data_IF_756561165396
#
_entry.id   IF_756561165396
#
_cell.length_a   1.000
_cell.length_b   1.000
_cell.length_c   1.000
_cell.angle_alpha   90.00
_cell.angle_beta   90.00
_cell.angle_gamma   90.00
#
_symmetry.space_group_name_H-M   'P 1'
#
loop_
_entity.id
_entity.type
_entity.pdbx_description
1 polymer ?
#
# COMPACT_ATOMS: atom_id res chain seq x y z
N UNK A 1 1.14 15.52 15.70
CA UNK A 1 2.12 14.70 14.64
C UNK A 1 1.88 15.09 13.21
N UNK A 2 2.60 15.23 12.32
CA UNK A 2 2.40 15.22 10.67
C UNK A 2 3.64 14.83 10.02
N UNK A 3 3.61 14.53 8.65
CA UNK A 3 4.22 14.26 7.64
C UNK A 3 3.36 14.83 6.55
N UNK A 4 4.08 15.80 6.01
CA UNK A 4 3.30 16.37 4.45
C UNK A 4 4.75 16.40 3.77
N UNK A 5 4.78 15.40 2.70
CA UNK A 5 5.55 15.51 1.18
C UNK A 5 5.19 16.38 0.59
N UNK A 6 6.17 17.10 -0.75
CA UNK A 6 5.68 17.83 -1.52
C UNK A 6 6.94 17.84 -2.65
N UNK A 7 6.86 17.78 -4.00
CA UNK A 7 8.01 18.19 -5.36
C UNK A 7 7.22 18.33 -6.41
N UNK A 8 8.10 19.12 -6.85
CA UNK A 8 7.74 19.73 -8.33
C UNK A 8 8.14 18.26 -9.60
N UNK A 9 6.93 18.58 -10.45
CA UNK A 9 7.26 17.59 -11.40
C UNK A 9 6.97 18.16 -12.59
N UNK A 10 7.85 18.01 -13.66
CA UNK A 10 7.37 18.69 -14.36
C UNK A 10 6.71 19.92 -14.80
N UNK A 11 5.70 20.31 -15.46
CA UNK A 11 5.29 21.41 -14.69
C UNK A 11 3.88 21.71 -14.12
N UNK A 12 4.04 20.51 -13.20
CA UNK A 12 3.23 20.56 -12.13
C UNK A 12 3.64 20.60 -10.95
N UNK A 13 3.42 20.68 -9.58
CA UNK A 13 3.28 20.35 -8.27
C UNK A 13 2.74 19.30 -7.85
N UNK A 14 2.85 18.18 -6.92
CA UNK A 14 1.96 17.74 -5.73
C UNK A 14 2.76 17.88 -5.04
N UNK A 15 1.78 17.35 -3.40
CA UNK A 15 1.36 17.49 -2.42
C UNK A 15 1.07 16.53 -1.75
N UNK A 16 1.58 15.69 -0.63
CA UNK A 16 0.85 14.51 -0.18
C UNK A 16 0.34 14.62 1.79
N UNK A 17 -0.37 14.47 2.41
CA UNK A 17 -0.18 14.88 3.58
C UNK A 17 -0.86 13.35 4.46
N UNK A 18 -0.65 13.33 5.63
CA UNK A 18 -1.17 12.65 6.51
C UNK A 18 -2.34 13.14 6.92
N UNK A 19 -3.28 12.34 7.77
CA UNK A 19 -4.72 12.96 7.96
C UNK A 19 -4.73 12.63 9.73
N UNK A 20 -4.19 11.81 10.72
CA UNK A 20 -3.81 11.42 11.83
C UNK A 20 -3.88 12.96 12.42
N UNK A 21 -4.60 13.32 13.57
CA UNK A 21 -4.43 14.30 14.86
C UNK A 21 -3.70 12.91 15.74
N UNK A 22 -2.23 13.63 16.30
CA UNK A 22 -1.42 12.76 16.70
C UNK A 22 -0.95 13.88 18.05
N UNK A 23 -1.22 13.45 19.47
CA UNK A 23 -0.90 13.93 20.33
C UNK A 23 -2.02 13.60 21.90
N UNK A 24 -1.75 13.76 23.03
CA UNK A 24 -2.36 12.99 24.36
C UNK A 24 -2.44 12.10 24.32
N UNK A 25 -3.79 11.80 24.97
CA UNK A 25 -3.87 10.36 25.99
C UNK A 25 -4.97 10.17 24.73
N UNK A 26 -4.97 10.26 23.64
CA UNK A 26 -6.10 9.66 22.35
C UNK A 26 -5.81 8.11 22.03
N UNK A 27 -7.31 7.85 22.29
CA UNK A 27 -7.11 6.13 21.60
C UNK A 27 -7.12 6.18 20.48
N UNK A 28 -6.42 5.32 20.03
CA UNK A 28 -6.19 5.08 18.04
C UNK A 28 -7.41 5.07 17.51
N UNK A 29 -8.87 4.33 18.67
CA UNK A 29 -10.27 4.48 17.88
C UNK A 29 -10.89 5.76 17.61
N UNK A 30 -10.61 6.48 18.65
CA UNK A 30 -11.48 7.83 19.04
C UNK A 30 -10.44 8.86 18.25
N UNK A 31 -8.85 8.93 17.35
CA UNK A 31 -8.33 9.51 16.55
C UNK A 31 -9.28 10.54 15.41
N UNK A 32 -9.01 11.71 15.15
CA UNK A 32 -9.32 12.66 15.14
C UNK A 32 -8.55 12.73 13.58
N UNK A 33 -9.24 13.06 12.33
CA UNK A 33 -8.03 12.89 10.92
C UNK A 33 -8.79 14.53 10.34
N UNK A 34 -7.88 14.82 10.24
CA UNK A 34 -7.89 16.08 9.41
C UNK A 34 -6.97 16.45 8.36
N UNK A 35 -7.45 16.99 7.24
CA UNK A 35 -6.33 16.96 6.01
C UNK A 35 -5.43 18.23 6.06
N UNK A 36 -4.59 17.64 6.11
CA UNK A 36 -3.04 19.22 6.39
C UNK A 36 -2.68 19.70 5.53
N UNK A 37 -3.71 19.57 4.24
CA UNK A 37 -3.51 20.66 3.18
C UNK A 37 -4.86 21.20 2.39
N UNK A 38 -4.63 22.93 2.23
CA UNK A 38 -5.65 23.77 2.32
C UNK A 38 -5.29 23.67 0.50
N UNK A 39 -6.32 24.52 -0.13
CA UNK A 39 -6.09 24.60 -1.22
C UNK A 39 -6.42 26.10 -2.04
N UNK A 40 -5.41 26.76 -2.68
CA UNK A 40 -5.93 28.61 -2.59
C UNK A 40 -7.01 29.27 -3.66
N UNK A 41 -7.62 29.66 -3.18
CA UNK A 41 -9.02 29.97 -3.96
C UNK A 41 -8.80 31.04 -5.22
N UNK A 42 -8.42 32.13 -4.81
CA UNK A 42 -7.88 33.26 -5.80
C UNK A 42 -6.65 32.95 -7.05
N UNK A 43 -5.96 32.43 -6.44
CA UNK A 43 -5.08 31.44 -7.99
C UNK A 43 -4.67 30.34 -7.28
N UNK A 44 -3.58 29.30 -8.01
CA UNK A 44 -3.39 28.24 -8.26
C UNK A 44 -2.38 28.15 -6.90
N UNK A 45 -3.06 27.56 -5.86
CA UNK A 45 -2.11 26.72 -5.03
C UNK A 45 -2.54 25.85 -3.82
N UNK A 46 -1.22 24.96 -3.25
CA UNK A 46 -1.27 24.42 -2.30
C UNK A 46 -0.34 24.97 -0.86
N UNK A 47 -1.21 24.44 -0.12
CA UNK A 47 -0.28 25.10 1.74
C UNK A 47 -0.77 24.05 2.27
N UNK A 48 0.54 22.91 2.47
CA UNK A 48 0.34 22.36 3.70
C UNK A 48 0.87 22.60 4.75
N UNK A 49 0.55 21.67 6.45
CA UNK A 49 0.80 22.84 7.85
C UNK A 49 1.29 20.87 8.34
N UNK A 50 2.24 21.57 9.18
CA UNK A 50 2.77 20.62 10.24
C UNK A 50 3.23 21.04 11.61
N UNK A 51 2.38 20.95 12.56
CA UNK A 51 2.37 21.11 13.67
C UNK A 51 1.29 21.29 14.56
N UNK A 52 0.74 22.41 15.42
CA UNK A 52 -0.93 22.00 15.68
C UNK A 52 -1.88 22.41 14.49
N UNK A 53 -3.04 21.45 14.70
CA UNK A 53 -3.55 21.49 13.17
C UNK A 53 -4.63 22.38 13.45
N UNK A 54 -5.04 23.02 14.60
CA UNK A 54 -6.34 24.28 14.56
C UNK A 54 -5.50 25.60 14.02
N UNK A 55 -4.55 25.70 14.54
CA UNK A 55 -3.56 27.01 14.03
C UNK A 55 -2.95 27.04 12.59
N UNK A 56 -2.84 25.59 12.36
CA UNK A 56 -2.34 25.32 11.06
C UNK A 56 -3.18 25.92 10.15
N UNK A 57 -4.69 24.70 10.16
CA UNK A 57 -5.68 24.83 9.52
C UNK A 57 -5.87 26.34 9.14
N UNK A 58 -6.42 27.07 10.11
CA UNK A 58 -6.98 28.62 10.07
C UNK A 58 -5.80 29.32 9.27
N UNK A 59 -4.54 29.39 9.72
CA UNK A 59 -3.29 30.47 9.03
C UNK A 59 -3.42 29.82 7.40
N UNK A 60 -3.15 28.37 7.14
CA UNK A 60 -3.38 28.18 5.77
C UNK A 60 -4.45 28.66 5.20
N UNK A 61 -5.75 28.57 5.31
CA UNK A 61 -7.25 28.71 5.09
C UNK A 61 -7.01 30.25 4.99
N UNK A 62 -6.73 31.12 5.23
CA UNK A 62 -6.44 32.81 5.57
C UNK A 62 -5.53 32.79 4.47
N UNK A 63 -4.26 32.07 4.55
CA UNK A 63 -3.46 32.83 3.09
C UNK A 63 -4.08 31.72 1.78
N UNK A 64 -4.76 30.68 2.18
CA UNK A 64 -5.81 29.96 0.66
C UNK A 64 -6.61 31.50 0.66
N UNK A 65 -7.28 32.19 1.25
CA UNK A 65 -8.51 33.18 0.64
C UNK A 65 -7.07 34.42 0.42
N UNK A 66 -6.03 34.71 0.41
CA UNK A 66 -5.18 35.91 0.02
C UNK A 66 -5.42 36.67 -1.38
N UNK A 67 -5.46 37.72 -1.26
CA UNK A 67 -5.65 38.13 -2.92
C UNK A 67 -4.27 38.17 -3.93
N UNK A 68 -3.41 37.98 -3.62
CA UNK A 68 -1.93 37.83 -3.86
C UNK A 68 -0.80 36.62 -2.91
N UNK A 69 0.10 36.21 -4.00
CA UNK A 69 0.88 35.10 -4.04
C UNK A 69 2.14 35.53 -2.41
N UNK A 70 2.34 37.45 -2.57
CA UNK A 70 2.80 37.77 -1.56
C UNK A 70 1.95 38.42 -0.20
N UNK A 71 0.98 38.19 -0.12
CA UNK A 71 -0.15 38.29 1.10
C UNK A 71 -0.12 37.06 1.14
N UNK A 72 -0.12 35.71 1.02
CA UNK A 72 -0.04 34.72 1.49
C UNK A 72 1.02 34.01 2.17
N UNK A 73 2.06 34.68 1.05
CA UNK A 73 3.53 34.47 1.75
C UNK A 73 3.43 34.47 3.17
N UNK A 74 3.23 36.37 3.36
CA UNK A 74 3.79 37.46 4.29
C UNK A 74 2.48 35.96 5.69
N UNK A 75 1.37 36.09 5.70
CA UNK A 75 0.31 35.45 6.84
C UNK A 75 0.92 34.25 7.28
N UNK A 76 1.66 33.51 6.07
CA UNK A 76 2.17 31.92 6.35
C UNK A 76 3.59 32.37 7.30
N UNK A 77 4.37 33.22 6.45
CA UNK A 77 5.30 33.64 7.28
C UNK A 77 5.31 34.11 9.01
N UNK A 78 4.68 35.19 9.39
CA UNK A 78 3.88 35.51 10.54
C UNK A 78 3.97 34.47 11.02
N UNK A 79 2.66 33.73 10.57
CA UNK A 79 2.02 32.07 11.30
C UNK A 79 2.86 31.34 11.73
N UNK A 80 4.20 31.12 11.32
CA UNK A 80 4.83 30.28 11.29
C UNK A 80 5.90 30.99 12.55
N UNK A 81 6.18 31.91 12.57
CA UNK A 81 6.62 32.66 13.26
C UNK A 81 6.16 32.54 14.93
N UNK A 82 5.01 32.87 15.32
CA UNK A 82 4.02 32.88 16.13
C UNK A 82 3.59 31.38 16.85
N UNK A 83 3.17 30.63 15.30
CA UNK A 83 2.42 29.49 15.89
C UNK A 83 3.00 28.34 15.96
N UNK A 84 4.24 28.50 15.81
CA UNK A 84 5.18 26.54 15.88
C UNK A 84 4.62 26.01 14.94
N UNK A 85 3.77 26.36 13.88
CA UNK A 85 3.87 25.73 12.80
C UNK A 85 4.94 26.11 11.40
N UNK A 86 5.15 24.75 10.93
CA UNK A 86 5.78 24.89 9.85
C UNK A 86 4.83 24.77 8.52
N UNK A 87 5.15 25.44 7.16
CA UNK A 87 4.03 25.95 6.12
C UNK A 87 4.59 25.27 4.88
N UNK A 88 4.35 24.34 4.09
CA UNK A 88 4.63 24.10 2.76
C UNK A 88 3.73 24.45 1.60
N UNK A 89 4.57 25.65 1.09
CA UNK A 89 3.71 26.77 0.15
C UNK A 89 3.52 26.28 -1.27
N UNK A 90 2.95 25.65 -1.97
CA UNK A 90 3.55 25.97 -3.54
C UNK A 90 2.44 26.27 -4.21
N UNK A 91 3.10 27.17 -5.52
CA UNK A 91 1.95 28.44 -6.12
C UNK A 91 2.72 28.38 -7.62
N UNK A 92 2.34 28.92 -9.23
CA UNK A 92 2.71 29.34 -9.86
C UNK A 92 3.04 30.80 -9.30
N UNK A 93 4.93 31.25 -10.06
CA UNK A 93 5.09 32.46 -9.90
C UNK A 93 5.42 32.56 -11.53
N UNK A 94 4.85 33.53 -12.38
CA UNK A 94 5.47 34.37 -13.65
C UNK A 94 5.42 33.15 -14.16
N UNK A 95 4.50 32.19 -14.11
CA UNK A 95 3.95 30.56 -14.58
C UNK A 95 4.95 29.36 -14.86
N UNK A 96 5.57 30.02 -13.67
CA UNK A 96 6.53 28.74 -13.11
C UNK A 96 6.22 28.48 -12.09
N UNK A 97 6.59 26.62 -11.65
CA UNK A 97 6.21 25.95 -10.59
C UNK A 97 7.05 27.02 -9.59
N UNK A 98 6.69 26.69 -7.97
CA UNK A 98 7.50 27.30 -7.43
C UNK A 98 6.92 26.38 -5.87
N UNK A 99 7.81 25.90 -5.02
CA UNK A 99 7.75 25.05 -3.75
C UNK A 99 8.52 25.55 -3.10
N UNK A 100 7.92 26.10 -1.86
CA UNK A 100 8.66 27.08 -0.65
C UNK A 100 8.47 25.87 0.30
N UNK A 101 9.77 26.12 1.51
CA UNK A 101 9.54 26.11 2.65
C UNK A 101 9.28 27.10 4.04
N UNK A 102 8.44 27.39 4.31
CA UNK A 102 8.28 28.24 5.74
C UNK A 102 8.61 27.59 6.96
N UNK A 103 9.44 27.85 7.80
CA UNK A 103 9.67 27.63 9.22
C UNK A 103 10.54 28.38 9.97
N UNK A 104 9.79 29.29 11.07
CA UNK A 104 10.49 29.98 11.72
C UNK A 104 10.21 31.29 11.07
N UNK A 105 9.27 31.35 10.33
CA UNK A 105 8.41 32.88 9.72
C UNK A 105 9.80 33.52 8.52
N UNK A 106 10.83 32.73 7.98
CA UNK A 106 11.72 32.85 6.76
C UNK A 106 11.07 31.51 5.95
N UNK A 107 11.16 31.82 4.51
CA UNK A 107 10.68 31.36 3.38
C UNK A 107 12.04 30.71 2.67
N UNK A 108 12.19 29.46 2.51
CA UNK A 108 13.11 29.14 1.12
C UNK A 108 12.44 28.12 0.02
N UNK A 109 12.87 28.06 -0.79
CA UNK A 109 12.60 27.66 -2.29
C UNK A 109 13.36 26.38 -2.45
N UNK A 110 12.48 25.00 -2.61
CA UNK A 110 12.79 23.70 -2.56
C UNK A 110 12.05 23.04 -4.33
N UNK A 111 12.81 21.87 -4.52
CA UNK A 111 12.21 21.61 -5.87
C UNK A 111 11.49 20.19 -5.08
N UNK A 112 11.99 19.26 -3.85
CA UNK A 112 11.31 18.22 -3.17
C UNK A 112 11.22 19.48 -1.78
N UNK A 113 10.35 19.14 -0.78
CA UNK A 113 10.36 19.19 0.76
C UNK A 113 9.71 18.15 1.39
N UNK A 114 9.79 17.96 2.90
CA UNK A 114 8.84 17.79 3.99
C UNK A 114 9.24 18.51 4.59
N UNK A 115 7.67 18.94 5.29
CA UNK A 115 7.55 19.44 7.00
C UNK A 115 6.76 18.37 7.99
N UNK A 116 7.20 18.89 9.21
CA UNK A 116 6.83 17.74 10.01
C UNK A 116 8.05 17.02 10.68
N UNK A 117 7.13 15.83 10.95
CA UNK A 117 8.53 14.86 11.85
C UNK A 117 9.75 13.87 10.99
N UNK A 118 11.20 14.32 11.36
CA UNK A 118 12.04 14.00 10.48
C UNK A 118 12.43 12.73 10.52
N UNK A 119 12.17 12.14 11.10
CA UNK A 119 12.30 10.62 11.41
C UNK A 119 11.37 9.70 10.38
N UNK A 120 10.19 10.10 10.59
CA UNK A 120 8.91 9.47 9.72
C UNK A 120 9.52 10.06 8.56
N UNK A 121 9.99 11.31 7.64
CA UNK A 121 10.51 11.33 7.04
C UNK A 121 11.45 10.64 6.05
N UNK A 122 12.71 10.46 7.17
CA UNK A 122 13.79 9.26 7.03
C UNK A 122 13.42 7.95 6.71
N UNK A 123 12.45 7.92 7.51
CA UNK A 123 11.29 6.20 7.18
C UNK A 123 10.77 5.86 5.80
N UNK A 124 10.08 7.05 5.80
CA UNK A 124 9.58 7.36 4.04
C UNK A 124 10.47 7.32 3.00
N UNK A 125 11.54 8.55 3.42
CA UNK A 125 12.90 8.33 2.00
C UNK A 125 13.20 6.42 1.88
N UNK A 126 13.41 6.15 2.90
CA UNK A 126 14.31 4.64 2.94
C UNK A 126 13.17 3.83 2.58
N UNK A 127 11.70 3.75 2.65
CA UNK A 127 10.47 3.20 1.95
C UNK A 127 10.78 3.29 0.32
N UNK A 128 10.56 4.77 0.40
CA UNK A 128 10.70 5.00 -1.35
C UNK A 128 11.92 5.01 -2.38
N UNK A 129 13.32 4.66 -1.63
CA UNK A 129 14.45 4.33 -2.58
C UNK A 129 14.49 2.68 -2.32
N UNK A 130 13.81 1.99 -1.02
CA UNK A 130 13.85 1.04 -1.37
C UNK A 130 13.57 0.14 -2.95
N UNK A 131 14.59 -1.06 -3.21
CA UNK A 131 13.83 -1.90 -4.73
C UNK A 131 12.51 -2.26 -5.01
N UNK A 132 12.20 -2.76 -3.49
CA UNK A 132 10.56 -3.00 -3.46
C UNK A 132 10.25 -2.20 -2.28
N UNK A 133 8.92 -1.67 -2.50
CA UNK A 133 8.09 -1.28 -1.55
C UNK A 133 7.66 -2.45 -0.92
N UNK A 134 7.84 -3.04 0.38
CA UNK A 134 7.61 -4.32 1.06
C UNK A 134 6.23 -4.58 1.16
N UNK A 135 5.22 -3.60 1.27
CA UNK A 135 4.12 -3.25 2.26
C UNK A 135 3.20 -3.96 1.67
N UNK A 136 3.47 -2.72 0.10
CA UNK A 136 2.12 -2.75 -0.45
C UNK A 136 1.40 -3.53 -1.51
N UNK A 137 0.43 -4.46 -1.16
CA UNK A 137 -0.07 -5.24 -1.69
C UNK A 137 -0.38 -5.22 -3.12
N UNK A 138 -0.25 -5.77 -3.93
CA UNK A 138 -0.76 -5.83 -5.57
C UNK A 138 -2.17 -5.11 -5.54
N UNK A 139 -2.63 -4.94 -4.50
CA UNK A 139 -4.32 -4.09 -4.80
C UNK A 139 -3.96 -2.90 -4.81
N UNK A 140 -2.76 -2.01 -3.63
CA UNK A 140 -2.36 -0.70 -3.77
C UNK A 140 -1.46 -0.39 -5.37
N UNK A 141 -1.46 -1.80 -5.96
CA UNK A 141 -0.83 -1.48 -7.47
C UNK A 141 -1.89 -0.73 -8.50
N UNK A 142 -3.10 -1.12 -7.99
CA UNK A 142 -4.16 -0.60 -8.76
C UNK A 142 -4.72 0.33 -7.81
N UNK A 143 -3.81 1.17 -7.79
CA UNK A 143 -4.59 2.97 -7.81
C UNK A 143 -5.77 3.52 -8.99
N UNK A 144 -7.19 3.00 -9.08
CA UNK A 144 -7.69 3.58 -10.00
C UNK A 144 -7.87 5.59 -9.90
N UNK A 145 -6.79 6.35 -10.12
CA UNK A 145 -6.93 7.17 -10.22
C UNK A 145 -8.03 7.80 -11.10
N UNK A 146 -8.91 8.12 -10.83
CA UNK A 146 -10.63 8.54 -11.09
C UNK A 146 -10.11 10.14 -11.51
N UNK A 147 -8.94 10.75 -10.97
CA UNK A 147 -9.01 11.86 -11.65
C UNK A 147 -9.23 12.20 -13.56
N UNK A 148 -10.12 13.00 -14.01
CA UNK A 148 -10.37 13.06 -14.94
C UNK A 148 -9.42 14.01 -15.65
N UNK A 149 -9.08 12.67 -16.81
CA UNK A 149 -7.87 13.43 -17.97
C UNK A 149 -6.55 13.86 -17.34
N UNK A 150 -6.22 14.24 -16.50
CA UNK A 150 -4.90 14.55 -15.75
C UNK A 150 -3.99 13.24 -15.71
N UNK A 151 -3.00 13.19 -16.03
CA UNK A 151 -1.88 11.74 -16.00
C UNK A 151 -1.50 12.40 -14.89
N UNK A 152 -1.62 11.83 -13.62
CA UNK A 152 -0.81 11.52 -12.27
C UNK A 152 0.70 10.89 -12.27
N UNK A 153 1.33 12.06 -11.93
CA UNK A 153 3.21 11.80 -11.92
C UNK A 153 3.60 10.55 -11.33
N UNK A 154 4.14 9.50 -11.93
CA UNK A 154 4.78 8.42 -11.14
C UNK A 154 4.95 9.33 -9.63
N UNK A 155 5.80 10.18 -9.63
CA UNK A 155 6.68 10.33 -8.39
C UNK A 155 5.53 10.71 -7.17
N UNK A 156 4.29 10.99 -7.40
CA UNK A 156 3.12 11.36 -6.43
C UNK A 156 2.47 9.94 -6.23
N UNK A 157 2.40 9.20 -7.08
CA UNK A 157 1.84 7.44 -6.79
C UNK A 157 2.73 7.01 -6.13
N UNK A 158 4.44 7.24 -6.08
CA UNK A 158 4.96 6.09 -5.32
C UNK A 158 5.11 7.00 -4.39
N UNK A 159 5.19 8.48 -3.86
CA UNK A 159 5.02 8.91 -2.64
C UNK A 159 3.84 8.41 -1.61
N UNK A 160 2.17 8.43 -2.53
CA UNK A 160 1.35 7.61 -1.78
C UNK A 160 1.50 6.64 -1.42
N UNK A 161 1.91 5.80 -2.28
CA UNK A 161 2.55 4.21 -1.95
C UNK A 161 3.36 3.68 -0.49
N UNK A 162 4.41 5.08 -0.45
CA UNK A 162 5.31 5.11 0.54
C UNK A 162 4.75 5.67 1.71
N UNK A 163 3.48 6.45 1.78
CA UNK A 163 3.13 7.10 2.70
C UNK A 163 2.48 6.02 3.06
N UNK A 164 1.74 5.54 2.71
CA UNK A 164 0.77 4.36 3.29
C UNK A 164 1.70 3.01 4.07
N UNK A 165 2.65 2.56 2.96
CA UNK A 165 3.43 1.57 3.82
C UNK A 165 4.74 2.15 5.23
N UNK A 166 4.36 3.41 5.23
CA UNK A 166 5.30 4.22 6.21
C UNK A 166 3.66 3.83 7.43
N UNK A 167 2.83 4.31 7.31
CA UNK A 167 2.33 4.01 8.52
C UNK A 167 1.79 2.93 8.97
N UNK A 168 1.69 1.88 7.72
CA UNK A 168 1.76 0.64 8.22
C UNK A 168 3.13 -0.20 9.32
N UNK A 169 4.25 0.46 8.62
CA UNK A 169 5.52 0.46 9.53
C UNK A 169 5.61 1.14 11.07
N UNK A 170 5.18 2.02 11.16
CA UNK A 170 5.56 2.78 11.85
C UNK A 170 4.57 2.38 13.47
N UNK A 171 5.35 2.00 14.32
CA UNK A 171 4.88 1.71 15.86
C UNK A 171 4.52 2.72 16.96
N UNK A 172 5.07 4.32 16.26
CA UNK A 172 4.84 4.95 17.41
C UNK A 172 3.13 5.75 17.16
N UNK A 173 2.97 4.95 15.57
CA UNK A 173 1.70 5.99 15.27
C UNK A 173 1.20 7.41 15.19
N UNK A 174 2.50 8.13 15.33
CA UNK A 174 2.48 9.65 15.37
C UNK A 174 1.86 10.26 13.80
N UNK A 175 2.52 9.47 12.82
CA UNK A 175 1.98 9.82 11.41
C UNK A 175 0.87 8.51 10.62
N UNK A 176 -0.17 8.91 10.58
CA UNK A 176 -1.01 8.07 10.37
C UNK A 176 -2.43 8.45 9.28
N UNK A 177 -3.18 7.40 9.62
CA UNK A 177 -4.35 7.42 8.38
C UNK A 177 -4.47 7.34 7.23
N UNK A 178 -4.44 8.91 6.36
CA UNK A 178 -4.79 8.34 5.04
C UNK A 178 -3.66 9.39 4.66
N UNK A 179 -3.14 8.68 3.12
CA UNK A 179 -2.33 9.67 2.08
C UNK A 179 -3.28 10.24 1.66
N UNK A 180 -2.97 11.99 1.48
CA UNK A 180 -4.10 12.90 1.04
C UNK A 180 -3.65 13.31 -0.08
N UNK A 181 -3.41 12.95 -1.31
CA UNK A 181 -2.69 13.70 -2.65
C UNK A 181 -2.80 14.79 -3.34
N UNK A 182 -2.54 15.84 -3.49
CA UNK A 182 -3.07 17.38 -4.38
C UNK A 182 -2.05 17.38 -5.92
N UNK A 183 -2.46 18.03 -6.49
CA UNK A 183 -1.99 18.38 -7.55
C UNK A 183 -2.31 19.31 -8.02
N UNK A 184 -1.39 19.92 -8.72
CA UNK A 184 -1.67 21.80 -8.75
C UNK A 184 -0.45 21.68 -9.96
N UNK A 185 -1.66 22.14 -11.09
CA UNK A 185 -1.24 22.46 -12.67
C UNK A 185 -1.35 23.93 -12.60
N UNK A 186 -1.49 24.48 -14.06
CA UNK A 186 -1.74 26.00 -14.01
C UNK A 186 -3.12 26.44 -14.14
N UNK A 187 -3.69 25.22 -14.25
CA UNK A 187 -5.17 24.89 -14.41
C UNK A 187 -5.56 25.28 -12.86
N UNK A 188 -5.30 24.97 -12.12
CA UNK A 188 -5.61 24.96 -10.86
C UNK A 188 -5.27 23.86 -9.65
N UNK A 189 -5.40 24.21 -8.87
CA UNK A 189 -5.39 22.69 -7.56
C UNK A 189 -6.47 21.72 -7.92
N UNK A 190 -6.07 20.35 -8.00
CA UNK A 190 -6.63 19.42 -8.04
C UNK A 190 -6.59 18.28 -6.88
N UNK A 191 -7.49 18.03 -6.42
CA UNK A 191 -7.85 16.90 -5.09
C UNK A 191 -7.52 16.03 -6.28
N UNK A 192 -6.50 14.79 -5.84
CA UNK A 192 -6.25 13.32 -6.81
C UNK A 192 -7.27 12.65 -6.09
N UNK A 193 -8.72 12.64 -7.06
CA UNK A 193 -9.30 11.02 -6.12
C UNK A 193 -8.70 9.44 -6.70
N UNK A 194 -8.72 8.95 -5.17
CA UNK A 194 -8.75 7.34 -5.39
C UNK A 194 -9.10 7.04 -4.31
N UNK A 195 -9.94 5.58 -4.28
CA UNK A 195 -9.90 4.91 -3.48
C UNK A 195 -9.65 4.06 -2.94
N UNK A 196 -10.18 3.97 -1.72
CA UNK A 196 -9.19 2.71 -0.50
C UNK A 196 -10.11 1.97 0.41
N UNK A 197 -10.16 1.03 0.33
CA UNK A 197 -10.82 0.11 1.69
C UNK A 197 -9.85 -0.37 2.61
N UNK A 198 -10.27 -0.62 3.84
CA UNK A 198 -9.43 -1.70 4.84
C UNK A 198 -10.40 -1.97 6.07
N UNK A 199 -10.62 -3.04 6.07
CA UNK A 199 -11.15 -3.44 7.07
C UNK A 199 -10.20 -3.32 8.50
N UNK A 200 -10.56 -3.53 9.50
CA UNK A 200 -10.16 -2.86 10.61
C UNK A 200 -9.86 -3.82 11.58
N UNK A 201 -9.22 -3.74 12.46
CA UNK A 201 -8.47 -4.87 13.60
C UNK A 201 -8.87 -5.75 14.52
N UNK A 202 -9.98 -5.73 14.31
CA UNK A 202 -10.81 -6.22 15.25
C UNK A 202 -10.70 -8.61 15.51
N UNK A 203 -9.72 -8.35 14.68
CA UNK A 203 -9.36 -9.87 14.51
C UNK A 203 -9.09 -10.80 16.11
N UNK A 204 -8.54 -10.25 16.74
CA UNK A 204 -8.29 -10.89 17.99
C UNK A 204 -9.05 -11.48 19.08
N UNK A 205 -10.35 -11.22 18.58
CA UNK A 205 -11.25 -11.45 19.45
C UNK A 205 -12.51 -12.57 18.38
N UNK A 206 -12.25 -12.98 17.86
CA UNK A 206 -12.67 -14.08 17.08
C UNK A 206 -12.49 -15.38 17.23
N UNK A 207 -13.52 -16.21 17.52
CA UNK A 207 -12.98 -17.45 18.01
C UNK A 207 -12.75 -18.09 16.46
N UNK A 208 -12.31 -19.17 16.38
CA UNK A 208 -12.31 -20.21 15.04
C UNK A 208 -13.62 -21.17 14.45
N UNK A 209 -13.55 -20.65 13.39
CA UNK A 209 -15.06 -21.24 12.53
C UNK A 209 -15.96 -20.01 12.64
N UNK A 210 -15.74 -18.47 12.65
CA UNK A 210 -16.90 -17.65 12.78
C UNK A 210 -16.39 -17.61 11.11
N UNK A 211 -17.63 -17.07 10.78
CA UNK A 211 -18.74 -17.08 9.32
C UNK A 211 -19.02 -15.77 9.29
N UNK A 212 -17.87 -14.65 8.61
CA UNK A 212 -18.06 -13.17 8.95
C UNK A 212 -18.42 -12.93 7.18
N UNK A 213 -19.61 -12.34 7.07
CA UNK A 213 -19.84 -12.00 5.87
C UNK A 213 -19.09 -10.51 5.30
N UNK A 214 -18.83 -10.46 4.52
CA UNK A 214 -18.22 -8.99 4.25
C UNK A 214 -19.64 -8.08 4.23
N UNK A 215 -19.48 -7.02 5.56
CA UNK A 215 -20.22 -5.99 5.38
C UNK A 215 -21.56 -5.85 6.26
N UNK A 216 -21.54 -6.33 7.59
CA UNK A 216 -22.67 -6.54 8.51
C UNK A 216 -22.23 -5.34 9.72
N UNK A 217 -22.65 -4.35 9.75
CA UNK A 217 -22.46 -3.07 10.79
C UNK A 217 -22.02 -3.49 11.94
N UNK A 218 -22.27 -5.17 12.24
CA UNK A 218 -21.73 -5.51 13.48
C UNK A 218 -20.23 -5.84 14.21
N UNK A 219 -19.54 -5.71 12.71
CA UNK A 219 -17.90 -6.63 12.71
C UNK A 219 -17.15 -5.88 12.24
N UNK A 220 -16.89 -4.67 12.27
CA UNK A 220 -15.62 -3.53 12.44
C UNK A 220 -14.54 -3.48 10.88
N UNK A 221 -14.67 -2.92 9.89
CA UNK A 221 -14.26 -1.94 8.73
C UNK A 221 -14.21 -0.98 8.54
N UNK A 222 -13.45 -0.25 7.68
CA UNK A 222 -13.31 0.49 7.50
C UNK A 222 -13.23 1.59 5.84
N UNK A 223 -14.06 2.31 5.41
CA UNK A 223 -13.86 2.58 3.37
C UNK A 223 -13.82 3.76 3.90
N UNK A 224 -13.12 4.16 2.71
CA UNK A 224 -12.21 5.82 2.25
C UNK A 224 -13.10 5.67 0.92
N UNK A 225 -13.99 6.66 0.18
CA UNK A 225 -14.20 6.78 -0.90
C UNK A 225 -14.17 8.70 -1.03
N UNK A 226 -13.03 8.48 -2.28
CA UNK A 226 -13.42 9.86 -2.51
C UNK A 226 -14.10 10.33 -3.92
N UNK A 227 -14.42 11.44 -3.43
CA UNK A 227 -15.64 11.77 -4.93
C UNK A 227 -15.32 13.14 -4.91
N UNK A 228 -15.37 14.08 -6.16
CA UNK A 228 -15.07 15.09 -6.99
C UNK A 228 -16.34 15.27 -7.10
N UNK A 229 -17.23 16.33 -6.34
CA UNK A 229 -18.30 17.18 -7.19
C UNK A 229 -18.34 18.44 -8.18
N UNK A 230 -17.08 18.55 -8.59
CA UNK A 230 -17.23 19.95 -9.54
C UNK A 230 -15.79 20.68 -9.50
N UNK A 231 -15.50 21.81 -10.36
CA UNK A 231 -14.29 22.29 -10.49
C UNK A 231 -14.21 23.33 -9.11
N UNK A 232 -13.37 22.40 -8.40
CA UNK A 232 -12.86 22.76 -6.89
C UNK A 232 -13.77 22.34 -5.83
N UNK A 233 -14.60 21.26 -6.34
CA UNK A 233 -15.41 20.34 -4.90
C UNK A 233 -15.04 19.06 -4.87
N UNK A 234 -14.27 18.88 -3.61
CA UNK A 234 -13.98 17.69 -3.40
C UNK A 234 -14.61 16.97 -1.99
N UNK A 235 -15.20 15.70 -2.11
CA UNK A 235 -15.38 15.28 -0.78
C UNK A 235 -14.69 13.58 -0.65
N UNK A 236 -14.00 13.74 1.21
CA UNK A 236 -13.76 12.42 1.50
C UNK A 236 -14.76 12.28 2.35
N UNK A 237 -15.13 10.79 1.88
CA UNK A 237 -15.76 10.10 2.75
C UNK A 237 -15.15 8.86 3.22
N UNK A 238 -15.50 8.66 4.43
CA UNK A 238 -15.22 8.43 5.56
C UNK A 238 -15.89 7.12 6.47
N UNK A 239 -16.18 6.20 6.03
CA UNK A 239 -17.37 5.23 6.36
C UNK A 239 -16.33 4.49 7.47
N UNK A 240 -16.51 4.64 8.60
CA UNK A 240 -16.62 3.53 9.99
C UNK A 240 -17.43 2.74 9.80
N UNK A 241 -17.59 1.63 10.12
CA UNK A 241 -18.18 0.68 10.50
C UNK A 241 -18.38 0.40 11.64
N UNK A 242 -19.17 2.06 12.52
CA UNK A 242 -20.29 2.09 13.59
C UNK A 242 -20.91 2.21 12.73
N UNK A 243 -22.58 2.40 13.26
CA UNK A 243 -23.59 3.07 12.40
C UNK A 243 -23.71 4.09 11.97
N UNK A 244 -22.95 4.35 10.46
CA UNK A 244 -22.51 5.96 9.54
C UNK A 244 -21.22 6.26 9.40
N UNK A 245 -20.96 7.62 8.96
CA UNK A 245 -19.73 7.58 8.36
C UNK A 245 -19.60 8.74 8.52
N UNK A 246 -18.74 10.02 8.13
CA UNK A 246 -18.02 11.69 7.84
C UNK A 246 -17.99 11.87 6.60
N UNK A 247 -18.98 12.67 6.51
CA UNK A 247 -18.00 13.13 5.33
C UNK A 247 -17.87 14.94 5.47
N UNK A 248 -16.36 14.75 4.91
CA UNK A 248 -15.80 16.30 4.37
C UNK A 248 -16.28 16.71 3.67
N UNK A 249 -16.97 18.15 3.25
CA UNK A 249 -17.46 18.64 2.30
C UNK A 249 -16.34 20.21 2.26
N UNK A 250 -15.97 20.09 1.46
CA UNK A 250 -14.63 21.77 0.92
C UNK A 250 -15.36 22.47 0.98
N UNK A 251 -15.31 23.68 1.10
CA UNK A 251 -16.14 24.66 1.10
C UNK A 251 -15.64 25.98 0.98
N UNK A 252 -15.97 27.00 0.83
CA UNK A 252 -15.32 28.54 1.12
C UNK A 252 -15.28 28.79 2.31
N UNK A 253 -14.93 27.74 3.23
CA UNK A 253 -14.86 27.96 4.74
C UNK A 253 -13.95 27.35 5.86
N UNK A 254 -13.51 26.26 4.51
CA UNK A 254 -13.09 25.09 4.48
C UNK A 254 -13.53 23.68 4.60
N UNK A 255 -13.02 22.79 5.47
CA UNK A 255 -13.69 21.37 5.27
C UNK A 255 -15.14 21.58 6.18
N UNK A 256 -16.23 21.64 6.11
CA UNK A 256 -17.50 21.05 6.30
C UNK A 256 -17.11 19.41 6.77
N UNK A 257 -17.12 19.31 8.21
CA UNK A 257 -17.54 17.40 8.67
C UNK A 257 -19.03 17.52 8.81
N UNK A 258 -19.62 16.98 8.33
CA UNK A 258 -20.66 15.90 8.12
C UNK A 258 -20.80 14.34 8.58
N UNK A 259 -21.80 14.08 9.91
CA UNK A 259 -22.23 12.36 10.00
C UNK A 259 -23.38 12.35 9.52
N UNK A 260 -23.29 11.15 9.06
CA UNK A 260 -24.08 10.68 8.67
C UNK A 260 -24.61 8.86 9.05
N UNK A 261 -25.66 8.73 9.39
CA UNK A 261 -25.92 7.12 10.13
C UNK A 261 -25.96 5.91 9.24
N UNK A 262 -25.59 5.08 9.91
CA UNK A 262 -26.62 3.78 8.55
C UNK A 262 -25.85 3.19 8.11
N UNK A 263 -26.29 1.91 7.49
CA UNK A 263 -25.22 0.82 6.56
C UNK A 263 -25.27 1.76 5.07
N UNK A 264 -23.92 0.72 4.14
CA UNK A 264 -23.68 1.72 3.14
C UNK A 264 -24.99 2.63 2.37
N UNK A 265 -26.18 1.73 1.80
CA UNK A 265 -26.81 1.95 1.02
C UNK A 265 -28.04 3.20 2.06
N UNK A 266 -28.14 2.88 3.19
CA UNK A 266 -28.70 4.12 4.60
C UNK A 266 -27.68 5.20 4.04
N UNK A 267 -26.92 5.36 4.42
CA UNK A 267 -25.54 6.23 4.22
C UNK A 267 -25.77 6.79 2.87
N UNK A 268 -25.67 6.06 2.08
CA UNK A 268 -26.11 6.53 0.31
C UNK A 268 -26.71 7.73 0.52
N UNK A 269 -28.32 6.82 1.36
CA UNK A 269 -29.87 8.01 0.83
C UNK A 269 -29.46 8.69 1.82
N UNK A 270 -28.99 8.71 3.13
CA UNK A 270 -28.75 10.25 3.68
C UNK A 270 -27.85 10.76 2.77
N UNK A 271 -27.15 10.99 2.72
CA UNK A 271 -26.07 11.83 2.03
C UNK A 271 -26.56 12.44 0.91
N UNK A 272 -26.98 11.62 -0.08
CA UNK A 272 -28.20 11.68 -0.97
C UNK A 272 -29.16 12.77 -1.01
N UNK A 273 -29.92 12.33 -0.11
CA UNK A 273 -31.32 13.43 0.75
C UNK A 273 -30.27 14.63 1.52
N UNK A 274 -29.53 15.02 2.24
CA UNK A 274 -29.40 15.73 2.64
C UNK A 274 -28.52 16.89 2.02
N UNK A 275 -27.46 16.26 1.04
CA UNK A 275 -26.87 17.19 0.16
C UNK A 275 -27.36 17.04 -1.42
N UNK A 276 -28.30 16.51 -1.77
CA UNK A 276 -28.80 16.62 -3.40
C UNK A 276 -27.75 15.69 -4.10
N UNK A 277 -27.00 15.14 -3.37
CA UNK A 277 -25.83 14.50 -4.48
C UNK A 277 -25.23 13.07 -3.96
N UNK A 278 -25.03 12.13 -5.43
CA UNK A 278 -24.84 10.96 -4.80
C UNK A 278 -23.48 10.45 -4.53
N UNK A 279 -23.59 9.34 -3.72
CA UNK A 279 -22.17 9.55 -3.11
C UNK A 279 -21.83 7.78 -3.66
N UNK A 280 -20.79 7.05 -4.54
CA UNK A 280 -20.11 6.14 -4.77
C UNK A 280 -19.25 5.49 -3.12
N UNK A 281 -20.49 3.95 -2.28
CA UNK A 281 -19.26 3.04 -1.80
C UNK A 281 -19.71 1.85 -2.70
N UNK A 282 -17.68 1.74 -2.31
CA UNK A 282 -17.15 0.12 -3.07
C UNK A 282 -17.92 -1.08 -2.47
N UNK A 283 -18.43 -0.72 -0.95
CA UNK A 283 -19.37 -1.50 -0.20
C UNK A 283 -20.83 -1.34 -0.29
N UNK A 284 -21.50 -2.82 -0.39
CA UNK A 284 -22.80 -2.50 -0.88
C UNK A 284 -23.74 -2.84 0.71
N UNK A 285 -24.60 -3.03 0.92
CA UNK A 285 -25.65 -3.44 2.01
C UNK A 285 -25.33 -4.77 2.30
N UNK A 286 -25.31 -5.57 1.76
CA UNK A 286 -25.09 -7.11 1.48
C UNK A 286 -23.59 -7.42 1.56
N UNK A 287 -23.34 -8.75 2.24
CA UNK A 287 -21.96 -9.14 1.80
C UNK A 287 -22.13 -9.86 -0.09
N UNK A 288 -21.24 -10.11 -0.58
CA UNK A 288 -21.55 -10.00 -2.27
C UNK A 288 -21.85 -11.75 -2.57
N UNK A 289 -22.61 -12.57 -2.04
CA UNK A 289 -23.01 -13.41 -1.80
C UNK A 289 -22.04 -14.48 -1.12
N UNK A 290 -22.10 -15.71 -1.51
CA UNK A 290 -21.01 -16.50 -0.58
C UNK A 290 -20.16 -16.55 -1.75
N UNK A 291 -19.24 -16.83 -1.31
CA UNK A 291 -17.80 -16.74 -2.23
C UNK A 291 -17.80 -18.20 -2.98
N UNK A 292 -17.67 -17.56 -4.60
CA UNK A 292 -17.68 -18.68 -5.37
C UNK A 292 -16.01 -19.51 -5.12
N UNK A 293 -14.84 -18.71 -4.79
CA UNK A 293 -13.78 -19.36 -4.31
C UNK A 293 -12.93 -19.03 -3.00
N UNK A 294 -12.96 -19.63 -2.08
CA UNK A 294 -12.24 -19.23 -0.67
C UNK A 294 -10.44 -19.77 -0.77
N UNK A 295 -9.74 -18.82 -0.49
CA UNK A 295 -8.03 -18.93 -0.73
C UNK A 295 -7.51 -18.35 0.68
N UNK A 296 -7.42 -19.27 1.08
CA UNK A 296 -6.77 -19.14 2.79
C UNK A 296 -5.17 -19.29 3.04
N UNK A 297 -4.99 -18.44 3.10
CA UNK A 297 -3.16 -18.21 2.92
C UNK A 297 -2.94 -18.39 4.25
N UNK A 298 -2.00 -19.36 4.86
CA UNK A 298 -1.28 -19.56 6.18
C UNK A 298 -0.09 -18.87 6.32
N UNK A 299 0.60 -18.39 7.66
CA UNK A 299 1.75 -18.44 7.40
C UNK A 299 2.70 -20.09 7.85
N UNK A 300 4.06 -19.35 7.65
CA UNK A 300 5.06 -20.16 8.44
C UNK A 300 5.36 -21.25 8.85
N UNK A 301 3.89 -20.28 10.16
CA UNK A 301 3.53 -20.61 12.01
C UNK A 301 2.36 -21.48 11.75
N UNK A 302 1.60 -22.00 10.52
CA UNK A 302 0.54 -22.56 10.26
C UNK A 302 -0.74 -21.34 10.77
N UNK A 303 -0.67 -20.39 11.45
CA UNK A 303 -1.52 -19.38 11.35
C UNK A 303 -2.14 -18.62 10.52
N UNK A 304 -3.25 -18.05 10.28
CA UNK A 304 -3.96 -17.49 9.12
C UNK A 304 -3.00 -16.58 8.83
N UNK A 305 -2.43 -15.95 7.61
CA UNK A 305 -2.30 -15.24 7.02
C UNK A 305 -3.04 -13.92 6.18
N UNK A 306 -3.86 -14.85 5.38
CA UNK A 306 -4.90 -13.45 5.09
C UNK A 306 -5.56 -14.40 3.95
N UNK A 307 -6.83 -14.41 4.19
CA UNK A 307 -7.75 -15.00 3.08
C UNK A 307 -8.30 -14.59 1.85
N UNK A 308 -8.41 -14.99 0.87
CA UNK A 308 -8.89 -13.86 -0.24
C UNK A 308 -10.73 -14.59 -0.71
N UNK A 309 -11.66 -13.97 -0.68
CA UNK A 309 -12.52 -14.57 -0.99
C UNK A 309 -13.57 -14.05 -2.57
N UNK A 310 -13.04 -15.00 -3.55
CA UNK A 310 -13.56 -14.76 -4.73
C UNK A 310 -15.48 -14.65 -5.11
N UNK A 311 -15.59 -13.67 -5.60
CA UNK A 311 -17.81 -13.56 -5.50
C UNK A 311 -17.87 -13.51 -7.16
N UNK A 312 -16.68 -13.73 -8.11
CA UNK A 312 -16.85 -13.87 -9.50
C UNK A 312 -16.93 -12.30 -10.04
N UNK A 313 -17.79 -11.89 -9.72
CA UNK A 313 -17.72 -10.13 -10.14
C UNK A 313 -16.57 -8.90 -8.99
N UNK A 314 -16.00 -10.04 -8.12
CA UNK A 314 -15.36 -9.55 -7.17
C UNK A 314 -14.35 -9.75 -6.18
N UNK A 315 -13.46 -9.42 -5.49
CA UNK A 315 -12.51 -9.76 -4.87
C UNK A 315 -12.28 -9.62 -3.37
N UNK A 316 -12.40 -10.39 -2.39
CA UNK A 316 -11.77 -9.60 -0.90
C UNK A 316 -11.22 -10.31 -0.27
N UNK A 317 -10.46 -9.73 0.54
CA UNK A 317 -8.92 -9.96 1.31
C UNK A 317 -9.34 -9.86 2.71
N UNK A 318 -8.77 -10.70 3.47
CA UNK A 318 -9.05 -10.06 5.16
C UNK A 318 -7.77 -10.79 5.74
N UNK A 319 -6.87 -9.83 6.45
CA UNK A 319 -5.70 -10.11 6.97
C UNK A 319 -5.31 -10.35 8.54
N UNK A 320 -5.33 -11.89 8.77
CA UNK A 320 -5.23 -12.28 10.12
C UNK A 320 -4.24 -12.26 11.04
N UNK A 321 -2.81 -11.47 10.91
CA UNK A 321 -2.29 -11.32 11.77
C UNK A 321 -1.16 -9.98 11.06
N UNK A 322 -1.76 -8.92 11.86
CA UNK A 322 -1.34 -7.60 11.01
C UNK A 322 -0.01 -7.22 11.77
N UNK A 323 0.47 -8.01 12.82
CA UNK A 323 1.85 -7.52 13.81
C UNK A 323 2.92 -8.26 13.08
N UNK A 324 3.01 -8.77 11.82
CA UNK A 324 4.26 -9.34 11.18
C UNK A 324 4.10 -9.29 9.92
N UNK A 325 5.50 -8.91 9.25
CA UNK A 325 5.79 -9.37 8.13
C UNK A 325 5.41 -10.30 6.99
N UNK A 326 4.40 -10.21 6.09
CA UNK A 326 4.20 -11.51 5.72
C UNK A 326 5.44 -11.68 4.24
N UNK A 327 5.64 -12.86 4.36
CA UNK A 327 6.37 -13.69 3.08
C UNK A 327 5.16 -14.70 2.45
N UNK A 328 4.51 -14.54 1.98
CA UNK A 328 3.62 -15.45 1.53
C UNK A 328 3.77 -16.57 0.67
N UNK A 329 4.11 -17.86 1.09
CA UNK A 329 4.41 -19.21 0.32
C UNK A 329 2.90 -19.79 -0.41
N UNK A 330 2.70 -19.66 -1.63
CA UNK A 330 1.36 -20.47 -2.13
C UNK A 330 1.76 -21.77 -2.81
N UNK A 331 1.69 -22.56 -2.12
CA UNK A 331 1.99 -24.06 -2.17
C UNK A 331 0.36 -24.78 -3.61
N UNK A 332 0.70 -24.52 -4.40
CA UNK A 332 0.06 -24.73 -5.19
C UNK A 332 -0.11 -25.89 -5.28
N UNK A 333 -0.89 -27.14 -4.59
CA UNK A 333 -0.63 -28.54 -4.78
C UNK A 333 -1.58 -29.13 -6.17
N UNK A 334 -0.65 -28.86 -7.11
CA UNK A 334 -1.45 -29.52 -8.47
C UNK A 334 -2.83 -31.10 -7.98
N UNK A 335 -1.92 -31.57 -6.71
CA UNK A 335 -2.91 -32.50 -6.42
C UNK A 335 -2.83 -32.17 -4.72
N UNK A 336 -3.65 -32.88 -3.64
CA UNK A 336 -3.85 -33.53 -2.53
C UNK A 336 -2.67 -33.21 -1.98
N UNK A 337 -1.57 -32.55 -1.69
CA UNK A 337 -0.23 -32.13 -0.89
C UNK A 337 -0.26 -32.95 0.33
N UNK A 338 -0.12 -34.45 0.36
CA UNK A 338 0.41 -35.00 1.60
C UNK A 338 1.44 -34.27 1.76
N UNK A 339 1.23 -33.86 2.91
CA UNK A 339 2.47 -33.12 4.04
C UNK A 339 3.50 -34.08 4.26
N UNK A 340 4.76 -34.23 3.73
CA UNK A 340 5.34 -35.07 3.39
C UNK A 340 6.16 -35.09 5.16
N UNK A 341 5.48 -36.53 6.18
CA UNK A 341 5.92 -36.75 7.54
C UNK A 341 7.41 -36.53 7.04
N UNK A 342 8.07 -35.97 8.26
CA UNK A 342 9.04 -36.00 8.99
C UNK A 342 9.45 -37.43 9.02
N UNK A 343 10.84 -37.89 8.75
CA UNK A 343 11.20 -39.52 9.45
C UNK A 343 10.98 -39.93 10.94
N UNK A 344 10.59 -40.58 11.43
CA UNK A 344 10.36 -40.96 12.59
C UNK A 344 12.22 -40.69 13.41
N UNK A 345 11.45 -40.33 14.53
CA UNK A 345 12.58 -39.31 15.50
C UNK A 345 13.31 -38.43 15.23
N UNK A 346 12.72 -37.72 14.37
CA UNK A 346 13.15 -36.11 13.58
C UNK A 346 12.06 -35.41 13.96
N UNK A 347 12.27 -34.16 14.70
CA UNK A 347 11.28 -33.00 14.59
C UNK A 347 11.76 -31.53 13.81
N UNK A 348 11.44 -31.05 13.47
CA UNK A 348 11.63 -29.67 12.82
C UNK A 348 10.77 -28.36 13.12
N UNK A 349 11.09 -27.76 14.00
CA UNK A 349 10.15 -26.23 14.54
C UNK A 349 11.40 -25.07 14.45
N UNK A 350 10.30 -24.27 14.06
CA UNK A 350 10.76 -22.70 13.95
C UNK A 350 10.97 -22.11 15.67
N UNK A 351 12.17 -21.76 16.04
CA UNK A 351 11.75 -21.39 17.44
C UNK A 351 12.44 -20.32 18.27
N UNK A 352 12.70 -19.28 16.70
CA UNK A 352 12.32 -17.62 17.01
C UNK A 352 12.32 -17.39 15.10
N UNK A 353 12.72 -16.10 14.99
CA UNK A 353 12.19 -15.92 13.26
C UNK A 353 13.93 -15.72 13.20
N UNK A 354 14.73 -15.99 13.47
CA UNK A 354 16.14 -16.36 13.05
C UNK A 354 16.89 -17.51 13.06
N UNK A 355 16.07 -18.55 13.72
CA UNK A 355 16.51 -19.57 14.43
C UNK A 355 15.23 -21.10 14.29
N UNK A 356 15.81 -22.02 13.58
CA UNK A 356 14.65 -23.06 13.65
C UNK A 356 15.53 -24.41 14.72
N UNK A 357 14.90 -24.93 15.38
CA UNK A 357 15.68 -26.87 16.13
C UNK A 357 15.01 -27.44 15.28
N UNK A 358 16.07 -28.29 14.84
CA UNK A 358 16.36 -29.76 14.21
C UNK A 358 16.58 -30.80 15.93
N UNK A 359 15.41 -31.44 15.79
CA UNK A 359 15.64 -32.35 17.15
C UNK A 359 15.84 -33.62 16.19
N UNK A 360 16.99 -34.59 16.83
CA UNK A 360 17.05 -36.01 16.05
C UNK A 360 17.49 -36.71 16.97
N UNK A 361 16.97 -37.42 17.09
CA UNK A 361 16.70 -38.80 18.31
C UNK A 361 16.41 -38.27 19.56
N UNK A 362 16.05 -36.96 19.62
CA UNK A 362 15.83 -36.52 21.24
C UNK A 362 16.28 -35.42 21.11
N UNK A 363 18.16 -35.34 20.60
CA UNK A 363 19.16 -34.03 20.35
C UNK A 363 18.26 -32.87 19.95
N UNK A 364 18.71 -31.95 20.07
CA UNK A 364 18.21 -30.70 19.37
C UNK A 364 19.20 -29.65 19.11
N UNK A 365 19.78 -29.07 17.80
CA UNK A 365 20.25 -28.23 17.66
C UNK A 365 19.68 -27.23 17.41
N UNK A 366 19.78 -26.10 17.29
CA UNK A 366 19.15 -25.03 17.16
C UNK A 366 20.20 -24.34 16.01
N UNK A 367 19.78 -23.86 15.07
CA UNK A 367 20.29 -23.54 13.78
C UNK A 367 20.21 -21.75 13.50
N UNK A 368 20.93 -20.69 12.95
CA UNK A 368 20.35 -19.63 12.25
C UNK A 368 20.02 -19.99 11.08
N UNK A 369 19.91 -18.82 10.76
CA UNK A 369 19.64 -19.05 8.81
C UNK A 369 20.40 -19.63 8.12
N UNK A 370 22.22 -19.16 8.29
CA UNK A 370 23.00 -19.30 7.29
C UNK A 370 23.13 -20.49 7.90
N UNK A 371 23.51 -21.31 9.01
CA UNK A 371 23.34 -22.85 9.24
C UNK A 371 22.37 -23.14 8.86
N UNK A 372 21.35 -22.83 8.67
CA UNK A 372 20.10 -23.79 7.72
C UNK A 372 20.17 -23.72 6.32
N UNK A 373 20.58 -22.81 5.94
CA UNK A 373 21.17 -22.66 4.31
C UNK A 373 22.14 -23.01 4.15
N UNK A 374 23.22 -23.60 4.75
CA UNK A 374 24.54 -24.40 5.54
C UNK A 374 23.84 -25.99 4.69
N UNK A 375 22.91 -25.93 6.03
CA UNK A 375 22.53 -27.59 5.86
C UNK A 375 21.86 -28.02 4.79
N UNK A 376 20.91 -26.66 4.18
CA UNK A 376 19.71 -27.28 3.24
C UNK A 376 20.81 -27.39 1.84
N UNK A 377 22.41 -26.82 1.52
CA UNK A 377 22.73 -27.06 0.34
C UNK A 377 23.64 -28.28 0.45
N UNK A 378 24.01 -28.64 1.51
CA UNK A 378 24.91 -30.01 1.61
C UNK A 378 23.68 -31.11 1.83
N UNK A 379 22.56 -31.14 2.11
CA UNK A 379 21.28 -31.99 2.34
C UNK A 379 21.20 -32.05 0.23
N UNK A 380 21.14 -30.84 -0.51
CA UNK A 380 20.47 -30.91 -1.57
C UNK A 380 21.87 -31.71 -2.60
N UNK A 381 23.07 -31.71 -2.20
CA UNK A 381 23.93 -32.04 -2.57
C UNK A 381 24.20 -33.73 -2.55
N UNK A 382 24.19 -34.24 -1.20
CA UNK A 382 23.78 -35.58 -0.84
C UNK A 382 22.58 -36.36 -1.46
N UNK A 383 21.40 -35.13 -1.76
CA UNK A 383 20.25 -35.54 -2.03
C UNK A 383 20.59 -35.71 -3.84
N UNK A 384 20.92 -35.66 -4.60
CA UNK A 384 21.56 -35.82 -5.70
C UNK A 384 21.84 -36.72 -5.95
N UNK A 385 23.03 -37.41 -4.92
CA UNK A 385 23.66 -38.61 -5.38
C UNK A 385 23.08 -39.93 -4.67
N UNK A 386 22.48 -39.86 -3.77
CA UNK A 386 21.08 -41.32 -3.51
C UNK A 386 20.14 -41.49 -3.99
N UNK A 387 20.09 -43.17 -3.86
CA UNK A 387 18.58 -43.71 -4.84
C UNK A 387 17.44 -43.47 -3.93
N UNK A 388 16.17 -43.46 -4.06
CA UNK A 388 16.01 -43.42 -5.44
C UNK A 388 16.36 -42.04 -6.02
N UNK A 389 16.84 -42.12 -7.55
CA UNK A 389 16.79 -40.48 -8.09
C UNK A 389 15.37 -39.65 -8.42
N UNK A 390 15.75 -38.42 -8.11
CA UNK A 390 14.02 -38.02 -7.98
C UNK A 390 13.80 -37.87 -9.64
N UNK A 391 12.48 -38.78 -9.29
CA UNK A 391 11.80 -38.74 -10.99
C UNK A 391 12.02 -37.26 -11.62
N UNK A 392 12.24 -37.83 -12.97
CA UNK A 392 12.23 -36.49 -14.01
C UNK A 392 10.79 -36.37 -14.77
N UNK A 393 10.00 -37.16 -14.44
CA UNK A 393 8.94 -36.61 -15.10
C UNK A 393 8.11 -35.95 -13.69
N UNK A 394 7.41 -35.10 -13.54
CA UNK A 394 6.68 -34.32 -12.69
C UNK A 394 5.35 -35.08 -12.72
N UNK A 395 4.57 -35.97 -13.17
CA UNK A 395 3.53 -36.74 -13.05
C UNK A 395 3.36 -37.55 -11.68
N UNK A 396 2.49 -37.11 -10.91
CA UNK A 396 2.07 -37.40 -9.13
C UNK A 396 3.43 -36.86 -7.94
N UNK A 397 4.17 -35.94 -8.61
CA UNK A 397 4.94 -35.44 -7.47
C UNK A 397 4.49 -33.66 -7.17
N UNK A 398 4.02 -34.02 -5.71
CA UNK A 398 4.07 -32.58 -5.56
C UNK A 398 5.53 -31.55 -5.68
N UNK A 399 4.82 -30.55 -6.04
CA UNK A 399 5.93 -29.72 -6.82
C UNK A 399 5.63 -28.56 -5.49
N UNK A 400 6.78 -27.53 -5.11
CA UNK A 400 6.35 -26.26 -4.26
C UNK A 400 6.79 -25.71 -6.03
N UNK A 401 5.53 -24.84 -5.99
CA UNK A 401 5.95 -23.61 -7.08
C UNK A 401 5.88 -22.28 -6.69
N UNK A 402 6.85 -21.38 -6.82
CA UNK A 402 7.14 -20.19 -6.28
C UNK A 402 6.30 -19.51 -7.76
N UNK A 403 5.41 -18.55 -7.04
CA UNK A 403 4.97 -17.24 -7.86
C UNK A 403 5.65 -16.30 -8.16
N UNK A 404 5.40 -15.92 -9.88
CA UNK A 404 6.39 -14.61 -9.69
C UNK A 404 7.99 -14.84 -9.18
N UNK A 405 8.50 -15.55 -9.17
CA UNK A 405 10.40 -15.56 -8.99
C UNK A 405 11.19 -14.75 -9.51
N UNK A 406 11.96 -14.32 -8.76
CA UNK A 406 13.14 -13.66 -9.45
C UNK A 406 13.63 -14.59 -10.01
N UNK A 407 14.48 -13.82 -11.71
CA UNK A 407 15.34 -14.50 -12.19
C UNK A 407 16.86 -14.04 -13.25
N UNK A 408 17.25 -14.20 -13.29
CA UNK A 408 18.62 -13.63 -13.58
C UNK A 408 19.29 -15.01 -15.03
N UNK A 409 19.59 -14.31 -16.34
CA UNK A 409 20.59 -14.91 -17.26
C UNK A 409 21.86 -14.79 -17.28
N UNK A 410 22.50 -15.72 -17.48
CA UNK A 410 24.32 -15.33 -18.26
C UNK A 410 24.33 -16.12 -19.26
N UNK A 411 24.96 -15.49 -20.55
CA UNK A 411 25.26 -16.46 -21.41
C UNK A 411 26.20 -17.52 -21.74
N UNK A 412 27.02 -17.60 -20.65
CA UNK A 412 27.72 -18.11 -19.83
C UNK A 412 28.59 -18.36 -18.54
N UNK A 413 28.17 -19.65 -18.08
CA UNK A 413 29.27 -19.36 -16.72
C UNK A 413 30.40 -19.41 -16.31
N UNK A 414 31.35 -20.52 -17.07
CA UNK A 414 32.20 -20.70 -17.20
C UNK A 414 32.92 -20.99 -18.74
N UNK A 415 34.00 -20.68 -19.27
CA UNK A 415 34.16 -20.95 -20.31
C UNK A 415 34.13 -22.21 -20.65
N UNK A 416 34.52 -23.33 -19.64
CA UNK A 416 34.21 -24.63 -20.27
C UNK A 416 32.90 -25.42 -20.27
N UNK A 417 31.57 -24.94 -19.70
CA UNK A 417 30.57 -25.24 -19.86
C UNK A 417 29.67 -24.11 -20.99
N UNK A 418 29.08 -24.98 -21.95
CA UNK A 418 28.12 -24.43 -22.85
C UNK A 418 27.24 -24.72 -22.53
N UNK A 419 26.62 -23.48 -22.63
CA UNK A 419 24.66 -23.35 -22.54
C UNK A 419 24.58 -22.24 -21.52
N UNK A 420 23.09 -21.59 -21.28
CA UNK A 420 22.77 -20.34 -21.10
C UNK A 420 22.52 -20.83 -19.38
N UNK A 421 22.63 -19.84 -18.79
CA UNK A 421 22.70 -19.93 -17.15
C UNK A 421 21.43 -19.22 -17.16
N UNK A 422 20.19 -20.08 -16.19
CA UNK A 422 19.51 -19.58 -15.76
C UNK A 422 18.81 -19.66 -14.24
N UNK A 423 18.90 -18.60 -12.99
CA UNK A 423 18.46 -18.43 -11.56
C UNK A 423 17.55 -18.04 -11.21
N UNK A 424 16.98 -18.91 -10.62
CA UNK A 424 15.38 -18.66 -10.45
C UNK A 424 15.86 -18.55 -8.59
N UNK A 425 14.90 -17.61 -8.41
CA UNK A 425 14.83 -17.43 -6.86
C UNK A 425 13.66 -18.13 -6.06
N UNK A 426 14.33 -19.04 -5.16
CA UNK A 426 13.28 -19.89 -4.57
C UNK A 426 13.16 -19.50 -2.63
N UNK A 427 12.05 -19.07 -2.89
CA UNK A 427 12.01 -18.18 -1.31
C UNK A 427 12.50 -19.14 0.25
N UNK A 428 12.57 -20.59 -0.33
CA UNK A 428 13.35 -21.63 0.86
C UNK A 428 14.07 -22.11 0.36
N UNK A 429 15.15 -22.13 -0.43
CA UNK A 429 16.03 -23.05 -1.08
C UNK A 429 17.26 -21.60 -1.52
N UNK A 430 17.21 -20.43 -1.90
CA UNK A 430 18.05 -19.25 -2.31
C UNK A 430 18.20 -18.94 -3.31
N UNK A 431 18.84 -18.96 -4.51
CA UNK A 431 19.39 -18.88 -6.05
C UNK A 431 19.15 -19.99 -6.49
N UNK A 432 18.36 -20.88 -7.29
CA UNK A 432 18.80 -22.08 -7.77
C UNK A 432 19.06 -21.83 -8.95
N UNK A 433 20.51 -22.36 -9.91
CA UNK A 433 20.76 -22.18 -11.39
C UNK A 433 20.21 -23.55 -11.82
N UNK A 434 20.17 -23.47 -13.24
CA UNK A 434 20.05 -23.90 -14.17
C UNK A 434 20.61 -24.07 -15.43
N UNK A 435 21.68 -24.86 -15.94
CA UNK A 435 22.64 -24.68 -16.78
C UNK A 435 21.61 -25.20 -18.47
N UNK A 436 21.14 -24.83 -19.52
CA UNK A 436 20.61 -24.79 -20.74
C UNK A 436 21.62 -24.73 -21.92
N UNK A 437 21.87 -26.05 -22.21
CA UNK A 437 22.02 -26.09 -23.63
C UNK A 437 21.17 -25.17 -24.44
N UNK A 438 22.11 -24.75 -25.66
CA UNK A 438 21.66 -23.49 -26.27
C UNK A 438 20.13 -23.97 -27.06
N UNK A 439 20.03 -25.27 -27.52
CA UNK A 439 18.59 -26.15 -27.94
C UNK A 439 17.83 -25.65 -26.87
N UNK A 440 18.21 -26.29 -26.17
CA UNK A 440 17.02 -26.24 -24.75
C UNK A 440 16.54 -24.67 -24.24
N UNK A 441 17.14 -23.90 -24.57
CA UNK A 441 17.24 -23.04 -24.09
C UNK A 441 16.51 -21.71 -25.03
N UNK A 442 16.67 -22.37 -26.07
CA UNK A 442 15.87 -21.82 -27.60
C UNK A 442 14.32 -22.36 -27.27
N UNK A 443 14.45 -23.72 -27.05
CA UNK A 443 13.12 -24.43 -27.15
C UNK A 443 11.97 -23.58 -25.95
N UNK A 444 12.92 -23.83 -24.90
CA UNK A 444 11.70 -22.93 -23.69
C UNK A 444 11.88 -21.80 -24.03
N UNK A 445 12.79 -20.53 -24.61
CA UNK A 445 11.90 -19.02 -25.01
C UNK A 445 11.33 -19.37 -25.99
N UNK A 446 10.94 -20.23 -26.95
CA UNK A 446 9.88 -20.16 -28.24
C UNK A 446 8.08 -20.74 -27.04
N UNK A 447 8.57 -21.57 -26.30
CA UNK A 447 7.30 -21.89 -25.80
C UNK A 447 6.82 -21.04 -24.59
N UNK A 448 7.88 -20.40 -24.18
CA UNK A 448 7.52 -19.17 -22.97
C UNK A 448 6.67 -18.08 -23.81
N UNK A 449 7.73 -17.45 -24.73
CA UNK A 449 6.96 -16.66 -25.90
C UNK A 449 5.87 -16.99 -26.41
N UNK A 450 5.43 -18.25 -27.11
CA UNK A 450 4.12 -18.61 -27.41
C UNK A 450 2.97 -19.09 -26.66
N UNK A 451 3.01 -19.15 -25.58
CA UNK A 451 2.03 -19.58 -24.37
C UNK A 451 1.94 -17.99 -23.42
N UNK A 452 2.96 -17.16 -23.52
CA UNK A 452 2.45 -15.52 -22.95
C UNK A 452 0.92 -15.26 -23.61
N UNK A 453 0.13 -14.73 -22.69
CA UNK A 453 -0.92 -14.14 -23.13
C UNK A 453 -0.81 -12.74 -23.57
N UNK A 454 -0.78 -12.22 -24.39
CA UNK A 454 -0.60 -11.25 -25.09
C UNK A 454 -1.38 -10.23 -23.93
N UNK A 455 -1.08 -9.50 -22.88
CA UNK A 455 -2.24 -8.89 -22.05
C UNK A 455 -2.71 -7.36 -23.48
N UNK A 456 -3.57 -7.94 -24.39
CA UNK A 456 -4.21 -6.69 -25.55
C UNK A 456 -5.21 -5.86 -24.34
N UNK A 457 -4.51 -4.98 -24.42
CA UNK A 457 -4.88 -3.67 -23.45
C UNK A 457 -5.86 -3.24 -24.47
N UNK A 458 -7.50 -2.47 -23.74
CA UNK A 458 -8.32 -2.51 -24.60
C UNK A 458 -7.88 -1.73 -25.89
N UNK A 459 -8.44 -2.34 -26.87
CA UNK A 459 -8.22 -2.05 -27.91
C UNK A 459 -9.14 -0.44 -28.31
N UNK A 460 -8.89 0.73 -28.46
CA UNK A 460 -9.39 1.89 -28.37
C UNK A 460 -9.99 1.53 -29.80
N UNK A 461 -10.47 0.89 -30.28
CA UNK A 461 -11.49 1.90 -31.31
C UNK A 461 -11.79 3.44 -31.66
N UNK A 462 -11.12 3.71 -32.37
CA UNK A 462 -11.29 4.84 -32.98
C UNK A 462 -12.09 5.05 -34.33
N UNK A 463 -13.65 5.10 -34.00
CA UNK A 463 -14.26 5.31 -34.76
C UNK A 463 -14.24 5.96 -36.14
N UNK A 464 -14.22 5.70 -36.93
CA UNK A 464 -13.92 6.82 -38.48
C UNK A 464 -14.95 8.28 -38.68
#
# INVERSE_FOLDING_TARGET
MTLVVAAIADHSIWMVGDTAVTGGTIDLRERKFVPKIEIGRRFPALIGFAGDPEIGARIARAAGAAETHDGAMRLLCEGSADGGVDFAYATFLAGSPSLFRIVGGASTSHTTLHIGLNDAFEQFQRIRRGEEIAYAPKAFASFMGAARNTQIPESLSLAIRSLVDLFAMREEHDVGGWAVPYLLNSDGAIFCQYSYSVSDPLFDKLAAGSLIGHGTPEGGGSTLSVTEFGSNEGMVVYWLQMPGGTVLIWTPNGYEERFFSGGPSAFKAEVLSALSRDVELWAGDQPLGPPRRLSISRGRNGNLDFTVADHGNGLTFAVHNMATPFHSRVTMAANKAQARELPAGMALAKSSNETVELTVDGKIQTLNANELESLLFRLAEIRAEIWPVVPYDIGGVSVIAEINPKWQTYPELHPGVSGITVNLRHSGYGWLGFVLPHSEARSLGTWLRDNAKSEEGPTTSRGA
#
